data_IF_574589111853
#
_entry.id   IF_574589111853
#
_cell.length_a   1.000
_cell.length_b   1.000
_cell.length_c   1.000
_cell.angle_alpha   90.00
_cell.angle_beta   90.00
_cell.angle_gamma   90.00
#
_symmetry.space_group_name_H-M   'P 1'
#
loop_
_entity.id
_entity.type
_entity.pdbx_description
1 polymer ?
#
# COMPACT_ATOMS: atom_id res chain seq x y z
N UNK A 1 9.84 -17.64 4.71
CA UNK A 1 8.25 -17.56 5.36
C UNK A 1 7.94 -18.67 4.13
N UNK A 2 7.55 -19.67 4.36
CA UNK A 2 7.08 -20.88 3.70
C UNK A 2 5.57 -19.72 3.14
N UNK A 3 5.28 -20.80 1.54
CA UNK A 3 4.24 -20.62 1.19
C UNK A 3 3.08 -20.60 1.82
N UNK A 4 2.78 -21.97 2.47
CA UNK A 4 1.24 -21.80 3.35
C UNK A 4 1.43 -20.73 4.35
N UNK A 5 2.51 -20.43 4.72
CA UNK A 5 2.38 -19.21 5.83
C UNK A 5 1.78 -18.25 5.14
N UNK A 6 2.67 -17.53 3.79
CA UNK A 6 2.06 -16.35 3.28
C UNK A 6 0.78 -16.40 3.03
N UNK A 7 0.05 -17.59 2.47
CA UNK A 7 -1.13 -17.86 2.28
C UNK A 7 -2.64 -17.77 3.92
N UNK A 8 -1.55 -18.04 4.96
CA UNK A 8 -2.32 -17.87 5.68
C UNK A 8 -2.00 -16.39 6.10
N UNK A 9 -0.99 -15.64 6.07
CA UNK A 9 -1.21 -13.98 6.32
C UNK A 9 -1.82 -13.49 5.38
N UNK A 10 -1.94 -13.36 4.59
CA UNK A 10 -2.54 -13.11 3.73
C UNK A 10 -3.81 -13.52 3.87
N UNK A 11 -4.13 -14.19 3.98
CA UNK A 11 -6.14 -14.28 4.81
C UNK A 11 -6.09 -13.67 6.39
N UNK A 12 -5.38 -14.02 7.10
CA UNK A 12 -5.33 -13.17 8.51
C UNK A 12 -5.43 -11.36 8.22
N UNK A 13 -4.36 -11.08 7.63
CA UNK A 13 -4.38 -9.36 7.24
C UNK A 13 -5.11 -8.59 6.42
N UNK A 14 -5.99 -10.04 5.44
CA UNK A 14 -7.55 -9.88 4.70
C UNK A 14 -8.84 -9.32 5.73
N UNK A 15 -8.99 -10.66 6.83
CA UNK A 15 -9.79 -10.23 7.87
C UNK A 15 -9.62 -9.18 8.26
N UNK A 16 -8.52 -8.65 8.81
CA UNK A 16 -8.89 -7.77 9.46
C UNK A 16 -8.48 -6.70 9.02
N UNK A 17 -8.29 -6.49 7.91
CA UNK A 17 -8.49 -4.98 6.88
C UNK A 17 -9.95 -5.19 6.87
N UNK A 18 -10.83 -6.32 6.63
CA UNK A 18 -12.10 -6.19 6.30
C UNK A 18 -12.95 -5.79 7.57
N UNK A 19 -12.46 -6.35 9.10
CA UNK A 19 -13.23 -6.30 9.96
C UNK A 19 -12.78 -5.15 10.90
N UNK A 20 -11.84 -4.13 10.21
CA UNK A 20 -11.40 -2.94 10.69
C UNK A 20 -12.15 -1.45 9.62
N UNK A 21 -13.13 -2.18 8.26
CA UNK A 21 -13.44 -0.76 7.24
C UNK A 21 -12.84 -0.57 6.88
N UNK A 22 -11.24 -1.28 6.46
CA UNK A 22 -10.35 -0.37 5.53
C UNK A 22 -10.82 -0.80 4.50
N UNK A 23 -11.28 -1.93 3.86
CA UNK A 23 -12.07 -2.43 2.68
C UNK A 23 -13.30 -3.23 3.12
N UNK A 24 -13.96 -3.07 2.13
CA UNK A 24 -15.99 -3.82 1.86
C UNK A 24 -16.06 -4.43 0.31
N UNK A 25 -16.95 -4.92 0.71
CA UNK A 25 -17.47 -6.00 -0.33
C UNK A 25 -16.62 -6.91 -1.01
N UNK A 26 -16.25 -6.95 -1.78
CA UNK A 26 -15.07 -7.35 -2.63
C UNK A 26 -13.88 -6.19 -2.96
N UNK A 27 -14.03 -5.30 -2.69
CA UNK A 27 -13.00 -4.19 -2.92
C UNK A 27 -11.43 -5.32 -1.88
N UNK A 28 -10.15 -3.92 -2.68
CA UNK A 28 -8.81 -4.36 -2.10
C UNK A 28 -8.15 -5.72 -2.74
N UNK A 29 -7.01 -5.57 -2.59
CA UNK A 29 -5.88 -6.98 -2.69
C UNK A 29 -4.81 -7.13 -2.13
N UNK A 30 -4.79 -8.42 -1.41
CA UNK A 30 -3.20 -8.38 -1.17
C UNK A 30 -2.00 -9.36 -2.26
N UNK A 31 -1.09 -9.03 -2.34
CA UNK A 31 -0.06 -9.80 -2.31
C UNK A 31 1.66 -10.40 -1.55
N UNK A 32 1.60 -11.08 -2.05
CA UNK A 32 3.08 -11.67 -0.98
C UNK A 32 4.38 -11.97 -2.23
N UNK A 33 5.18 -11.75 -2.39
CA UNK A 33 6.14 -12.19 -3.01
C UNK A 33 7.07 -13.45 -2.28
N UNK A 34 6.94 -14.09 -3.15
CA UNK A 34 7.81 -15.79 -2.93
C UNK A 34 9.11 -16.38 -3.58
N UNK A 35 9.56 -16.66 -3.19
CA UNK A 35 10.76 -17.41 -4.29
C UNK A 35 10.89 -17.81 -5.49
N UNK A 36 10.17 -17.90 -6.11
CA UNK A 36 9.29 -18.47 -7.47
C UNK A 36 8.42 -17.79 -7.84
N UNK A 37 7.90 -16.32 -7.52
CA UNK A 37 7.08 -16.05 -7.87
C UNK A 37 6.65 -15.06 -6.76
N UNK A 38 5.28 -15.18 -6.54
CA UNK A 38 4.03 -14.23 -5.76
C UNK A 38 2.52 -14.64 -5.94
N UNK A 39 2.11 -14.57 -4.68
CA UNK A 39 0.90 -14.78 -4.37
C UNK A 39 -0.13 -13.69 -4.21
N UNK A 40 -1.11 -13.57 -4.92
CA UNK A 40 -2.02 -12.27 -4.89
C UNK A 40 -3.77 -13.03 -4.58
N UNK A 41 -4.39 -12.36 -3.74
CA UNK A 41 -5.93 -12.68 -3.26
C UNK A 41 -6.88 -12.74 -5.05
N UNK A 42 -7.47 -13.74 -5.36
CA UNK A 42 -8.35 -13.60 -5.86
C UNK A 42 -9.11 -12.39 -6.59
N UNK A 43 -9.64 -12.05 -7.90
CA UNK A 43 -10.76 -10.99 -8.26
C UNK A 43 -11.57 -10.89 -7.26
N UNK A 44 -12.45 -10.06 -7.45
CA UNK A 44 -13.77 -9.98 -6.69
C UNK A 44 -14.01 -10.98 -5.52
N UNK A 45 -12.73 -11.18 -4.94
CA UNK A 45 -12.82 -11.86 -3.50
C UNK A 45 -13.11 -11.18 -2.77
N UNK A 46 -13.78 -11.13 -1.49
CA UNK A 46 -14.27 -10.50 -0.01
C UNK A 46 -12.92 -11.01 0.88
N UNK A 47 -11.61 -9.78 1.46
CA UNK A 47 -10.87 -9.84 2.06
C UNK A 47 -11.34 -10.69 3.87
N UNK A 48 -12.61 -10.45 3.47
CA UNK A 48 -12.91 -11.06 5.25
C UNK A 48 -12.90 -12.43 5.19
N UNK A 49 -12.96 -13.03 4.02
CA UNK A 49 -13.13 -14.67 4.00
C UNK A 49 -12.88 -15.49 3.16
N UNK A 50 -11.73 -15.26 2.89
CA UNK A 50 -10.55 -15.71 2.01
C UNK A 50 -10.34 -17.45 1.97
N UNK A 51 -10.15 -18.27 1.65
CA UNK A 51 -9.76 -19.46 1.84
C UNK A 51 -8.42 -19.45 1.03
N UNK A 52 -7.32 -19.71 2.09
CA UNK A 52 -5.63 -19.57 1.62
C UNK A 52 -5.50 -20.85 0.24
N UNK A 53 -6.56 -21.88 -0.16
CA UNK A 53 -6.73 -22.43 -1.42
C UNK A 53 -7.14 -21.87 -2.36
N UNK A 54 -7.40 -20.71 -2.48
CA UNK A 54 -8.01 -19.72 -3.22
C UNK A 54 -7.10 -18.84 -3.99
N UNK A 55 -6.03 -18.09 -2.63
CA UNK A 55 -5.16 -17.62 -3.29
C UNK A 55 -4.35 -17.65 -4.50
N UNK A 56 -4.82 -17.02 -5.52
CA UNK A 56 -3.85 -17.37 -6.65
C UNK A 56 -1.83 -17.42 -6.22
N UNK A 57 -1.45 -18.61 -7.37
CA UNK A 57 0.33 -18.05 -7.44
C UNK A 57 0.34 -17.55 -8.82
N UNK A 58 1.10 -17.04 -8.79
CA UNK A 58 2.14 -16.49 -10.31
C UNK A 58 3.52 -16.68 -10.03
N UNK A 59 3.87 -17.12 -10.94
CA UNK A 59 5.33 -17.16 -12.12
C UNK A 59 5.57 -16.02 -11.78
N UNK A 60 7.09 -15.91 -11.65
CA UNK A 60 8.09 -14.50 -11.85
C UNK A 60 7.59 -13.39 -13.00
N UNK A 61 7.05 -14.13 -14.12
CA UNK A 61 6.26 -13.86 -15.37
C UNK A 61 5.09 -12.71 -15.49
N UNK A 62 4.29 -13.49 -14.23
CA UNK A 62 2.88 -12.84 -13.98
C UNK A 62 1.89 -14.07 -14.37
N UNK A 63 2.58 -15.24 -15.16
CA UNK A 63 1.61 -16.32 -15.52
C UNK A 63 0.88 -17.08 -13.92
N UNK A 64 -0.49 -17.29 -14.19
CA UNK A 64 -1.05 -18.19 -13.24
C UNK A 64 -0.99 -19.34 -13.16
N UNK A 65 -0.07 -20.05 -12.04
CA UNK A 65 0.09 -21.42 -11.83
C UNK A 65 -0.87 -22.14 -11.25
N UNK A 66 -1.65 -21.42 -10.28
CA UNK A 66 -2.86 -22.64 -9.48
C UNK A 66 -3.50 -21.48 -8.57
N UNK A 67 -4.55 -21.68 -7.73
CA UNK A 67 -5.39 -20.77 -7.03
C UNK A 67 -6.78 -20.40 -7.95
N UNK A 68 -7.71 -19.66 -7.65
CA UNK A 68 -8.72 -19.29 -8.16
C UNK A 68 -8.04 -18.05 -9.19
N UNK A 69 -8.82 -17.03 -10.24
CA UNK A 69 -8.29 -16.25 -11.37
C UNK A 69 -8.00 -14.83 -10.15
N UNK A 70 -6.58 -14.90 -10.56
CA UNK A 70 -5.88 -13.90 -9.85
C UNK A 70 -6.26 -12.22 -10.03
N UNK A 71 -5.81 -11.40 -9.19
CA UNK A 71 -6.73 -10.04 -9.28
C UNK A 71 -6.53 -9.12 -10.42
N UNK A 72 -7.08 -8.46 -10.79
CA UNK A 72 -6.42 -7.71 -12.47
C UNK A 72 -5.40 -6.92 -11.82
N UNK A 73 -5.16 -6.43 -11.08
CA UNK A 73 -4.05 -5.28 -9.99
C UNK A 73 -2.96 -6.25 -9.95
N UNK A 74 -3.15 -7.43 -10.65
CA UNK A 74 -1.52 -8.32 -10.56
C UNK A 74 -0.52 -7.73 -11.31
N UNK A 75 -0.71 -6.68 -12.13
CA UNK A 75 0.39 -6.29 -13.13
C UNK A 75 0.65 -5.24 -12.36
N UNK A 76 -0.10 -4.56 -11.58
CA UNK A 76 0.36 -2.76 -10.64
C UNK A 76 1.50 -3.46 -9.76
N UNK A 77 1.11 -4.45 -8.61
CA UNK A 77 1.63 -4.98 -7.90
C UNK A 77 3.17 -5.80 -8.36
N UNK A 78 3.31 -6.55 -9.63
CA UNK A 78 4.81 -6.98 -10.24
C UNK A 78 5.47 -5.56 -10.21
N UNK A 79 5.15 -4.37 -10.94
CA UNK A 79 5.90 -3.32 -11.05
C UNK A 79 6.48 -2.26 -9.68
N UNK A 80 5.10 -2.41 -8.95
CA UNK A 80 6.02 -2.09 -7.71
C UNK A 80 6.47 -2.68 -7.32
N UNK A 81 6.48 -4.40 -7.21
CA UNK A 81 7.86 -4.80 -6.76
C UNK A 81 9.17 -4.99 -7.14
N UNK A 82 8.73 -4.79 -8.42
CA UNK A 82 10.31 -4.69 -9.55
C UNK A 82 10.93 -3.35 -9.26
N UNK A 83 10.13 -2.24 -9.01
CA UNK A 83 10.96 -1.01 -8.73
C UNK A 83 11.22 -0.49 -7.43
N UNK A 84 10.21 -0.93 -6.16
CA UNK A 84 10.46 -0.61 -4.93
C UNK A 84 11.67 -1.52 -4.55
N UNK A 85 11.70 -2.56 -4.76
CA UNK A 85 12.84 -3.33 -4.47
C UNK A 85 14.63 -3.19 -4.70
N UNK A 86 14.13 -2.05 -5.52
CA UNK A 86 16.03 -1.49 -5.87
C UNK A 86 15.85 -0.43 -4.64
N UNK A 87 14.76 -0.11 -4.11
CA UNK A 87 15.48 0.92 -2.97
C UNK A 87 15.06 0.55 -1.45
N UNK A 88 14.41 -0.17 -1.39
CA UNK A 88 13.73 -1.58 -0.59
C UNK A 88 14.10 -2.91 -0.47
N UNK A 89 15.21 -3.43 -0.61
CA UNK A 89 15.48 -4.66 -1.36
C UNK A 89 14.80 -6.19 -0.15
N UNK A 90 13.94 -5.48 0.92
CA UNK A 90 13.19 -6.47 1.13
C UNK A 90 11.85 -6.24 1.13
N UNK A 91 11.67 -5.53 0.58
CA UNK A 91 9.96 -5.26 -0.14
C UNK A 91 9.49 -6.81 -0.52
N UNK A 92 7.96 -7.72 0.45
CA UNK A 92 7.83 -8.72 0.03
C UNK A 92 6.22 -8.62 -0.02
N UNK A 93 5.69 -7.92 0.45
CA UNK A 93 3.85 -7.53 0.29
C UNK A 93 3.80 -6.22 -0.03
N UNK A 94 2.57 -6.24 -0.96
CA UNK A 94 1.58 -5.18 -1.37
C UNK A 94 0.07 -5.54 -0.92
N UNK A 95 -0.47 -4.27 -0.27
CA UNK A 95 -1.90 -3.86 0.25
C UNK A 95 -2.53 -2.79 -0.81
N UNK A 96 -3.55 -3.58 -1.40
CA UNK A 96 -4.88 -2.02 -1.98
C UNK A 96 -5.48 -2.11 -1.23
N UNK A 97 -6.16 -1.35 -0.63
CA UNK A 97 -7.24 -0.64 0.35
C UNK A 97 -7.94 0.42 0.01
N UNK A 98 -9.18 0.48 0.13
CA UNK A 98 -10.15 1.39 -0.23
C UNK A 98 -10.45 1.86 1.06
N UNK A 99 -9.70 2.41 2.06
CA UNK A 99 -10.13 3.21 3.00
C UNK A 99 -10.66 4.34 2.94
N UNK A 100 -11.54 4.49 3.81
CA UNK A 100 -12.46 5.72 3.83
C UNK A 100 -11.99 7.20 3.52
N UNK A 101 -11.46 7.04 5.05
CA UNK A 101 -10.58 8.92 5.44
C UNK A 101 -9.98 9.17 4.00
N UNK A 102 -8.59 7.96 3.63
CA UNK A 102 -8.14 8.66 2.78
C UNK A 102 -8.57 8.77 1.32
N UNK A 103 -9.72 7.77 1.52
CA UNK A 103 -10.36 8.23 -0.19
C UNK A 103 -11.10 9.30 0.06
N UNK A 104 -11.97 9.90 1.07
CA UNK A 104 -12.56 10.96 1.54
C UNK A 104 -11.86 12.48 0.89
N UNK A 105 -10.65 12.00 1.29
CA UNK A 105 -9.92 13.20 1.06
C UNK A 105 -9.23 13.76 -0.42
N UNK A 106 -9.29 12.50 -1.32
CA UNK A 106 -9.11 12.66 -3.02
C UNK A 106 -10.62 12.89 -3.68
N UNK A 107 -11.67 12.21 -2.91
CA UNK A 107 -12.69 13.06 -3.59
C UNK A 107 -12.97 14.41 -3.36
N UNK A 108 -12.64 15.33 -2.02
CA UNK A 108 -12.69 16.04 -1.78
C UNK A 108 -12.24 17.02 -3.16
N UNK A 109 -10.33 17.26 -2.68
CA UNK A 109 -9.46 18.01 -3.65
C UNK A 109 -8.91 17.22 -4.60
N UNK A 110 -7.73 18.00 -5.67
CA UNK A 110 -7.25 17.27 -6.21
C UNK A 110 -5.49 17.65 -5.54
N UNK A 111 -4.97 16.51 -4.91
CA UNK A 111 -4.13 16.57 -4.25
C UNK A 111 -2.75 16.13 -5.31
N UNK A 112 -1.41 16.48 -4.59
CA UNK A 112 -0.28 15.86 -5.16
C UNK A 112 0.57 15.22 -3.84
N UNK A 113 -0.21 15.21 -2.96
CA UNK A 113 0.74 14.94 -1.17
C UNK A 113 -0.74 14.53 -0.41
N UNK A 114 -1.18 13.04 0.01
CA UNK A 114 -2.45 12.70 0.40
C UNK A 114 -2.12 13.60 1.90
N UNK A 115 -1.23 13.79 2.47
CA UNK A 115 -1.06 13.74 3.96
C UNK A 115 0.00 14.48 4.47
N UNK A 116 -0.50 15.86 5.01
CA UNK A 116 0.97 16.94 5.60
C UNK A 116 1.71 15.59 6.90
N UNK A 117 2.58 16.38 7.70
CA UNK A 117 3.44 15.49 8.50
C UNK A 117 2.82 16.10 10.21
N UNK A 118 1.47 15.54 9.97
CA UNK A 118 0.78 16.00 11.45
C UNK A 118 1.10 15.06 12.87
N UNK A 119 1.69 13.65 12.68
CA UNK A 119 2.09 13.08 13.41
C UNK A 119 3.35 12.54 13.09
N UNK A 120 4.20 12.57 14.27
CA UNK A 120 5.34 11.70 14.75
C UNK A 120 5.75 10.53 14.24
N UNK A 121 4.61 9.45 14.34
CA UNK A 121 4.75 7.99 13.65
C UNK A 121 4.34 7.83 12.30
N UNK A 122 3.68 8.89 11.88
CA UNK A 122 3.39 9.12 10.37
C UNK A 122 4.52 9.32 9.63
N UNK A 123 5.12 10.08 9.55
CA UNK A 123 6.74 10.69 9.84
C UNK A 123 7.35 9.12 9.38
N UNK A 124 8.20 8.84 10.57
CA UNK A 124 8.33 7.55 11.18
C UNK A 124 8.13 6.30 10.34
N UNK A 125 7.19 6.18 10.27
CA UNK A 125 6.39 4.62 9.51
C UNK A 125 6.15 4.36 8.59
N UNK A 126 5.56 5.88 7.82
CA UNK A 126 4.97 5.88 7.08
C UNK A 126 5.93 6.88 5.45
N UNK A 127 6.35 7.67 6.00
CA UNK A 127 6.83 8.96 4.82
C UNK A 127 5.94 9.33 4.15
N UNK A 128 6.65 9.96 2.68
CA UNK A 128 5.71 10.64 1.68
C UNK A 128 4.45 9.46 1.31
N UNK A 129 3.26 10.02 0.79
CA UNK A 129 2.28 9.40 0.16
C UNK A 129 2.07 10.35 -1.09
N UNK A 130 2.21 10.33 -2.01
CA UNK A 130 2.05 10.95 -3.18
C UNK A 130 0.75 10.59 -4.21
N UNK A 131 -0.13 11.29 -4.61
CA UNK A 131 -1.56 10.95 -4.90
C UNK A 131 -0.86 10.51 -6.93
N UNK A 132 -1.63 9.00 -7.30
CA UNK A 132 -1.29 9.52 -8.39
C UNK A 132 -3.04 9.81 -8.90
N UNK A 133 -2.92 10.73 -9.66
CA UNK A 133 -4.14 11.34 -10.48
C UNK A 133 -5.18 10.20 -11.08
N UNK A 134 -6.37 10.61 -10.81
CA UNK A 134 -7.60 9.32 -10.99
C UNK A 134 -7.06 8.63 -12.47
N UNK A 135 -7.41 7.32 -12.63
CA UNK A 135 -7.80 6.48 -13.88
C UNK A 135 -8.22 5.60 -13.78
N UNK A 136 -8.52 4.88 -14.18
CA UNK A 136 -10.11 3.66 -14.21
C UNK A 136 -9.25 2.91 -13.50
N UNK A 137 -9.66 1.52 -13.15
CA UNK A 137 -8.83 0.51 -12.59
C UNK A 137 -8.21 -0.93 -13.44
N UNK A 138 -6.94 -0.71 -13.33
CA UNK A 138 -6.41 -1.40 -14.09
C UNK A 138 -6.35 -0.92 -15.14
N UNK A 139 -5.58 0.34 -15.37
CA UNK A 139 -5.12 1.59 -16.55
C UNK A 139 -3.47 1.14 -16.35
N UNK A 140 -2.79 1.13 -17.70
CA UNK A 140 -1.55 1.45 -18.02
C UNK A 140 -1.15 2.71 -17.47
N UNK A 141 -1.82 3.73 -17.22
CA UNK A 141 -1.25 5.37 -17.10
C UNK A 141 -1.07 4.83 -15.70
N UNK A 142 -1.79 4.62 -14.30
CA UNK A 142 -1.70 4.60 -13.18
C UNK A 142 -0.55 3.91 -12.91
N UNK A 143 0.22 2.95 -13.44
CA UNK A 143 1.24 2.19 -13.32
C UNK A 143 2.26 2.53 -13.62
N UNK A 144 2.08 3.58 -14.59
CA UNK A 144 2.97 4.29 -14.99
C UNK A 144 3.45 5.72 -14.09
N UNK A 145 2.79 6.16 -13.75
CA UNK A 145 2.78 7.29 -12.69
C UNK A 145 2.97 6.76 -11.53
N UNK A 146 2.34 5.26 -10.91
CA UNK A 146 3.09 5.00 -9.77
C UNK A 146 4.50 4.34 -10.21
N UNK A 147 5.30 3.74 -11.07
CA UNK A 147 6.52 3.50 -10.99
C UNK A 147 7.84 5.00 -11.09
N UNK A 148 6.99 5.95 -11.98
CA UNK A 148 7.49 7.20 -11.93
C UNK A 148 7.95 7.75 -10.50
N UNK A 149 6.62 7.78 -9.80
CA UNK A 149 6.56 8.19 -8.26
C UNK A 149 7.89 7.59 -7.58
N UNK A 150 7.80 6.10 -7.46
CA UNK A 150 8.77 5.14 -6.63
C UNK A 150 10.11 5.82 -7.15
N UNK A 151 10.29 5.87 -8.44
CA UNK A 151 12.02 6.51 -9.14
C UNK A 151 12.02 7.62 -8.23
N UNK A 152 11.06 8.74 -8.39
CA UNK A 152 11.90 10.25 -8.49
C UNK A 152 12.03 9.85 -6.75
N UNK A 153 11.27 9.53 -5.61
CA UNK A 153 11.54 9.40 -4.42
C UNK A 153 12.80 8.22 -4.05
N UNK A 154 12.97 7.68 -4.63
CA UNK A 154 14.06 6.40 -4.29
C UNK A 154 14.90 7.27 -4.50
N UNK A 155 15.82 7.89 -5.95
CA UNK A 155 17.01 8.57 -6.20
C UNK A 155 16.87 9.67 -5.72
N UNK A 156 16.06 10.68 -4.75
CA UNK A 156 16.39 11.52 -3.83
C UNK A 156 17.02 10.91 -2.14
N UNK A 157 16.49 9.56 -2.18
CA UNK A 157 17.17 8.99 -0.42
C UNK A 157 15.72 9.02 -0.03
N UNK A 158 14.43 9.54 -0.05
CA UNK A 158 13.31 9.12 0.49
C UNK A 158 12.40 7.95 -0.04
N UNK A 159 13.10 6.95 -0.35
CA UNK A 159 11.92 5.82 -0.62
C UNK A 159 10.75 5.61 0.40
N UNK A 160 9.57 5.77 -0.74
CA UNK A 160 7.97 5.40 -0.24
C UNK A 160 7.84 4.34 -0.05
N UNK A 161 6.76 4.32 0.77
CA UNK A 161 6.03 2.70 0.55
C UNK A 161 4.91 2.61 0.42
N UNK A 162 4.30 3.49 -0.02
CA UNK A 162 2.69 4.21 0.25
C UNK A 162 2.36 4.85 -1.46
N UNK A 163 1.76 4.98 -1.86
CA UNK A 163 1.07 5.42 -3.39
C UNK A 163 -0.75 5.98 -3.19
N UNK A 164 -1.04 6.92 -2.80
CA UNK A 164 -2.70 7.22 -3.27
C UNK A 164 -3.18 6.86 -4.31
N UNK A 165 -3.70 6.35 -5.00
CA UNK A 165 -4.64 6.08 -6.59
C UNK A 165 -5.38 7.11 -5.76
N UNK A 166 -5.92 8.09 -6.49
CA UNK A 166 -6.76 9.10 -6.12
C UNK A 166 -8.54 8.63 -6.53
N UNK A 167 -9.36 8.82 -5.23
CA UNK A 167 -10.65 8.53 -5.27
C UNK A 167 -10.77 6.47 -5.68
N UNK A 168 -9.19 5.84 -5.55
CA UNK A 168 -9.47 4.69 -5.15
C UNK A 168 -9.25 3.56 -4.15
N UNK A 169 -8.05 4.62 -3.48
CA UNK A 169 -7.80 3.87 -2.09
C UNK A 169 -6.23 4.22 -1.97
N UNK A 170 -5.55 4.35 -0.60
CA UNK A 170 -3.76 3.22 -1.01
C UNK A 170 -3.44 2.08 -1.47
N UNK A 171 -2.32 2.27 -2.04
CA UNK A 171 -1.34 0.86 -2.08
C UNK A 171 0.11 1.50 -1.35
N UNK A 172 0.23 0.50 -0.85
CA UNK A 172 0.90 0.73 0.28
C UNK A 172 1.81 -1.24 0.53
N UNK A 173 3.27 -0.61 0.57
CA UNK A 173 4.19 -1.96 0.63
C UNK A 173 5.30 -2.09 2.11
N UNK A 174 5.60 -2.84 2.58
CA UNK A 174 6.34 -3.74 2.85
C UNK A 174 7.08 -4.99 3.08
N UNK A 175 7.48 -5.04 3.89
CA UNK A 175 8.89 -6.94 4.24
C UNK A 175 7.81 -7.69 4.25
N UNK A 176 6.38 -7.73 4.99
CA UNK A 176 5.83 -8.47 5.57
C UNK A 176 4.30 -8.21 5.58
N UNK A 177 2.93 -8.77 5.38
CA UNK A 177 1.65 -8.16 5.50
C UNK A 177 1.52 -7.81 6.76
N UNK A 178 2.40 -8.20 8.09
CA UNK A 178 2.03 -7.13 9.07
C UNK A 178 2.32 -6.01 8.91
N UNK A 179 3.41 -5.71 8.79
CA UNK A 179 4.30 -4.63 8.50
C UNK A 179 3.68 -3.55 7.06
N UNK A 180 3.17 -4.11 6.30
CA UNK A 180 2.25 -3.40 5.42
C UNK A 180 0.95 -2.95 5.52
N UNK A 181 0.31 -3.92 6.57
CA UNK A 181 -1.21 -3.52 7.25
C UNK A 181 -0.76 -2.04 8.14
N UNK A 182 0.42 -2.20 9.47
CA UNK A 182 0.75 -1.37 10.00
C UNK A 182 1.06 0.00 9.17
N UNK A 183 1.87 0.49 8.28
CA UNK A 183 2.00 1.45 7.13
C UNK A 183 0.16 1.83 6.95
N UNK A 184 -0.75 1.22 5.89
CA UNK A 184 -2.02 1.53 6.03
C UNK A 184 -2.62 2.24 6.99
N UNK A 185 -2.95 1.30 8.40
CA UNK A 185 -3.22 1.92 9.47
C UNK A 185 -2.83 2.98 10.11
N UNK A 186 -1.75 3.15 9.74
CA UNK A 186 -1.13 4.93 9.81
C UNK A 186 -1.24 5.79 9.25
N UNK A 187 -1.69 5.37 8.11
CA UNK A 187 -2.50 6.55 7.00
C UNK A 187 -3.68 6.67 7.31
N UNK A 188 -4.47 5.57 7.24
CA UNK A 188 -6.03 5.74 7.47
C UNK A 188 -6.18 6.62 8.67
N UNK A 189 -5.38 6.44 9.71
CA UNK A 189 -5.80 7.00 11.00
C UNK A 189 -5.04 8.66 10.59
N UNK A 190 -3.97 8.93 10.22
CA UNK A 190 -3.44 10.19 9.68
C UNK A 190 -4.75 10.87 9.42
N UNK A 191 -5.02 10.15 7.77
CA UNK A 191 -6.07 10.58 7.07
C UNK A 191 -7.58 11.06 7.89
N UNK A 192 -7.78 10.14 8.78
CA UNK A 192 -8.90 10.30 9.51
C UNK A 192 -8.70 12.01 10.65
N UNK A 193 -7.67 11.91 11.23
CA UNK A 193 -6.97 13.05 12.37
C UNK A 193 -7.11 14.20 11.11
N UNK A 194 -6.73 14.45 10.00
CA UNK A 194 -7.04 15.68 9.23
C UNK A 194 -7.79 15.86 8.53
N UNK A 195 -8.98 14.90 9.00
CA UNK A 195 -10.76 15.03 8.42
C UNK A 195 -11.41 16.00 9.93
N UNK A 196 -10.95 15.32 10.72
CA UNK A 196 -11.56 15.39 12.25
C UNK A 196 -10.73 17.26 12.55
N UNK A 197 -9.53 17.30 12.39
CA UNK A 197 -8.74 18.67 12.96
C UNK A 197 -8.09 19.36 11.76
N UNK A 198 -9.19 20.24 10.83
CA UNK A 198 -8.92 20.65 9.37
C UNK A 198 -7.59 21.43 9.80
N UNK A 199 -7.87 22.32 10.77
CA UNK A 199 -7.04 23.39 11.58
C UNK A 199 -5.44 22.74 12.36
N UNK A 200 -5.18 21.37 12.16
CA UNK A 200 -3.76 21.03 12.78
C UNK A 200 -2.60 21.22 11.80
N UNK A 201 -1.60 21.84 12.43
CA UNK A 201 -0.74 22.17 12.49
C UNK A 201 0.68 21.11 12.00
N UNK A 202 1.55 21.15 10.57
CA UNK A 202 2.22 19.80 10.68
C UNK A 202 3.40 20.36 11.43
N UNK A 203 4.49 19.10 11.60
CA UNK A 203 5.74 18.97 12.33
C UNK A 203 6.37 20.16 11.68
N UNK A 204 7.25 21.22 12.56
CA UNK A 204 8.37 21.77 11.75
C UNK A 204 9.71 21.34 11.29
N UNK A 205 9.86 21.84 10.75
CA UNK A 205 11.85 20.93 9.98
C UNK A 205 12.04 20.38 11.05
N UNK A 206 12.52 21.03 12.22
CA UNK A 206 13.28 20.95 13.63
C UNK A 206 12.88 19.82 14.23
N UNK A 207 11.75 19.22 14.56
CA UNK A 207 11.19 18.20 14.84
C UNK A 207 11.18 16.74 13.65
N UNK A 208 10.82 17.40 12.76
CA UNK A 208 11.26 16.63 11.29
C UNK A 208 12.75 15.52 11.46
N UNK A 209 13.61 16.69 11.57
CA UNK A 209 14.74 16.51 11.59
C UNK A 209 15.16 15.99 12.83
N UNK A 210 14.32 15.74 13.93
CA UNK A 210 14.64 15.14 14.89
C UNK A 210 14.86 13.35 15.31
N UNK A 211 13.21 13.28 14.21
CA UNK A 211 12.89 12.05 14.01
C UNK A 211 13.61 11.43 12.93
N UNK A 212 14.56 11.99 11.66
CA UNK A 212 15.29 11.42 10.68
C UNK A 212 16.51 10.72 11.54
N UNK A 213 17.08 11.67 12.48
CA UNK A 213 18.63 11.91 13.30
C UNK A 213 18.01 10.44 14.21
N UNK A 214 17.39 10.76 15.27
CA UNK A 214 16.86 9.52 16.12
C UNK A 214 16.19 8.29 15.80
N UNK A 215 15.48 8.24 14.41
CA UNK A 215 14.80 7.24 14.25
C UNK A 215 14.65 6.96 12.74
N UNK A 216 15.52 7.05 12.31
CA UNK A 216 15.67 6.97 10.79
C UNK A 216 14.69 7.55 10.15
N UNK A 217 13.91 8.30 10.14
CA UNK A 217 12.58 8.77 9.27
C UNK A 217 12.89 9.24 8.16
N UNK A 218 11.86 8.56 6.62
CA UNK A 218 12.20 9.01 5.59
C UNK A 218 11.31 9.73 4.99
N UNK A 219 11.65 10.90 5.47
CA UNK A 219 10.50 12.50 4.91
C UNK A 219 11.66 13.48 4.30
#
# INVERSE_FOLDING_TARGET
>A
MTENQSRDDICRVGKSLFDRGYVHATAGNISVKIDDGFLITPTDACLGSLDPKSIAKLDPNGLQISGDKASKTQALHRQIYACAHRFDPLTRCIIHAHSTHCVALTVKDDLVELLAPITPYFVMKVGHVPVIAYSHPGSAQAIEDAIRVINTYGEIGTPIRAVMLSKLGPTVWHQSPALAMAVLEEIEETAKLTLLAPESTALTDNQINTLRQQFGARW
#
